data_IF_142398999536
#
_entry.id   IF_142398999536
#
_cell.length_a   1.000
_cell.length_b   1.000
_cell.length_c   1.000
_cell.angle_alpha   90.00
_cell.angle_beta   90.00
_cell.angle_gamma   90.00
#
_symmetry.space_group_name_H-M   'P 1'
#
loop_
_entity.id
_entity.type
_entity.pdbx_description
1 polymer ?
#
# COMPACT_ATOMS: atom_id res chain seq x y z
N UNK A 1 -0.08 45.02 -44.64
CA UNK A 1 -1.87 44.88 -43.97
C UNK A 1 -1.20 43.40 -44.56
N UNK A 2 -0.83 42.70 -44.94
CA UNK A 2 -0.19 41.38 -45.35
C UNK A 2 0.45 40.44 -44.50
N UNK A 3 1.46 41.29 -43.80
CA UNK A 3 2.57 40.59 -43.57
C UNK A 3 2.15 39.96 -41.92
N UNK A 4 1.31 40.87 -41.28
CA UNK A 4 0.70 40.32 -39.97
C UNK A 4 0.09 38.97 -39.89
N UNK A 5 -0.87 39.18 -40.71
CA UNK A 5 -2.04 38.12 -40.53
C UNK A 5 -1.56 36.57 -40.80
N UNK A 6 0.21 36.53 -41.63
CA UNK A 6 0.69 35.44 -41.60
C UNK A 6 1.46 35.02 -40.46
N UNK A 7 1.97 35.82 -39.43
CA UNK A 7 2.48 35.28 -38.11
C UNK A 7 1.83 35.30 -37.11
N UNK A 8 0.31 34.96 -37.10
CA UNK A 8 -0.48 35.04 -36.03
C UNK A 8 -1.34 33.61 -36.02
N UNK A 9 -1.91 33.17 -37.68
CA UNK A 9 -2.70 31.93 -37.81
C UNK A 9 -1.20 30.35 -37.79
N UNK A 10 -0.22 31.40 -37.74
CA UNK A 10 0.67 29.79 -38.02
C UNK A 10 0.73 28.98 -36.77
N UNK A 11 1.13 29.43 -35.73
CA UNK A 11 1.03 28.89 -33.83
C UNK A 11 -0.18 28.33 -33.86
N UNK A 12 -1.51 29.03 -34.33
CA UNK A 12 -3.16 28.30 -33.84
C UNK A 12 -3.33 26.98 -35.28
N UNK A 13 -2.70 26.92 -36.41
CA UNK A 13 -2.61 25.47 -36.83
C UNK A 13 -2.02 24.95 -36.49
N UNK A 14 -1.04 25.17 -36.23
CA UNK A 14 0.49 24.26 -35.20
C UNK A 14 -0.03 23.53 -33.85
N UNK A 15 -0.57 24.34 -33.41
CA UNK A 15 -1.19 24.12 -31.91
C UNK A 15 -2.55 22.70 -32.13
N UNK A 16 -3.29 23.41 -33.40
CA UNK A 16 -4.83 22.39 -33.53
C UNK A 16 -4.31 21.11 -34.36
N UNK A 17 -3.34 20.90 -35.19
CA UNK A 17 -2.70 19.57 -35.69
C UNK A 17 -1.66 18.69 -34.39
N UNK A 18 -1.22 19.47 -33.00
CA UNK A 18 -0.59 18.81 -32.22
C UNK A 18 -1.83 18.62 -31.31
N UNK A 19 -3.12 18.87 -31.29
CA UNK A 19 -3.76 18.41 -30.07
C UNK A 19 -4.75 17.41 -30.99
N UNK A 20 -4.80 17.65 -32.30
CA UNK A 20 -5.61 16.13 -33.11
C UNK A 20 -4.62 15.27 -33.42
N UNK A 21 -3.42 15.01 -33.51
CA UNK A 21 -2.72 14.03 -33.20
C UNK A 21 -2.34 13.41 -31.94
N UNK A 22 -3.16 13.98 -30.74
CA UNK A 22 -2.90 13.83 -28.72
C UNK A 22 -3.81 12.71 -29.28
N UNK A 23 -4.95 13.47 -30.13
CA UNK A 23 -6.93 12.62 -29.75
C UNK A 23 -6.25 11.50 -30.92
N UNK A 24 -5.37 11.09 -31.82
CA UNK A 24 -5.53 9.74 -32.35
C UNK A 24 -4.80 9.08 -31.75
N UNK A 25 -3.84 9.34 -30.78
CA UNK A 25 -2.99 8.15 -30.24
C UNK A 25 -4.02 7.42 -28.69
N UNK A 26 -4.87 8.09 -28.69
CA UNK A 26 -5.76 7.18 -27.30
C UNK A 26 -7.20 6.44 -27.67
N UNK A 27 -6.93 6.11 -29.40
CA UNK A 27 -8.36 5.50 -29.79
C UNK A 27 -7.57 4.16 -30.49
N UNK A 28 -6.29 3.64 -30.27
CA UNK A 28 -6.00 2.36 -30.48
C UNK A 28 -5.77 1.56 -29.16
N UNK A 29 -7.16 0.73 -28.98
CA UNK A 29 -7.10 -0.61 -28.33
C UNK A 29 -6.14 -0.72 -27.42
N UNK A 30 -5.83 0.11 -26.86
CA UNK A 30 -4.94 -0.02 -25.19
C UNK A 30 -5.47 -0.72 -24.42
N UNK A 31 -4.84 -2.40 -24.34
CA UNK A 31 -5.28 -3.41 -22.88
C UNK A 31 -5.21 -2.26 -21.95
N UNK A 32 -6.07 -2.36 -20.96
CA UNK A 32 -6.75 -1.63 -19.95
C UNK A 32 -5.60 -1.76 -19.31
N UNK A 33 -4.69 -0.77 -18.83
CA UNK A 33 -3.36 -0.91 -18.33
C UNK A 33 -3.80 -1.92 -16.39
N UNK A 34 -2.76 -3.13 -16.66
CA UNK A 34 -3.06 -3.55 -15.33
C UNK A 34 -2.96 -2.88 -14.13
N UNK A 35 -4.09 -2.65 -13.14
CA UNK A 35 -3.57 -2.09 -11.34
C UNK A 35 -2.78 -2.66 -10.60
N UNK A 36 -2.40 -3.82 -11.28
CA UNK A 36 -1.25 -5.03 -10.52
C UNK A 36 -0.37 -5.29 -11.16
N UNK A 37 1.13 -6.06 -10.64
CA UNK A 37 1.85 -6.48 -11.57
C UNK A 37 1.70 -7.92 -11.34
N UNK A 38 0.95 -9.04 -10.32
CA UNK A 38 0.35 -10.18 -10.20
C UNK A 38 -0.94 -9.98 -9.75
N UNK A 39 -1.33 -11.12 -10.21
CA UNK A 39 -3.01 -11.54 -10.22
C UNK A 39 -3.04 -12.11 -8.89
N UNK A 40 -3.68 -12.49 -8.00
CA UNK A 40 -3.81 -13.58 -7.08
C UNK A 40 -3.61 -14.67 -7.04
N UNK A 41 -3.53 -15.36 -8.70
CA UNK A 41 -3.45 -17.00 -9.37
C UNK A 41 -2.37 -16.34 -9.96
N UNK A 42 -1.30 -15.58 -10.02
CA UNK A 42 -0.46 -15.67 -10.60
C UNK A 42 0.51 -16.00 -9.32
N UNK A 43 0.51 -15.30 -8.13
CA UNK A 43 1.24 -15.56 -7.04
C UNK A 43 1.32 -16.73 -6.19
N UNK A 44 2.60 -17.31 -5.83
CA UNK A 44 2.63 -18.12 -5.22
C UNK A 44 1.39 -18.14 -3.67
N UNK A 45 1.65 -19.62 -3.51
CA UNK A 45 0.67 -19.50 -2.64
C UNK A 45 1.17 -19.50 -0.43
N UNK A 46 1.27 -18.06 -0.53
CA UNK A 46 1.61 -17.46 0.66
C UNK A 46 1.83 -18.75 2.12
N UNK A 47 0.97 -19.32 1.84
CA UNK A 47 0.34 -20.90 3.51
C UNK A 47 1.27 -21.59 2.86
N UNK A 48 2.14 -21.92 1.52
CA UNK A 48 3.34 -23.02 1.47
C UNK A 48 4.46 -22.68 2.24
N UNK A 49 4.40 -21.38 2.61
CA UNK A 49 6.00 -20.53 3.02
C UNK A 49 5.99 -20.19 4.56
N UNK A 50 4.90 -19.54 5.15
CA UNK A 50 4.38 -18.78 5.83
C UNK A 50 3.87 -20.15 6.89
N UNK A 51 4.38 -20.06 7.92
CA UNK A 51 4.22 -21.53 9.64
C UNK A 51 2.66 -20.92 10.14
N UNK A 52 2.20 -21.77 10.41
CA UNK A 52 0.80 -21.89 10.94
C UNK A 52 0.88 -20.47 11.80
N UNK A 53 0.26 -20.01 12.20
CA UNK A 53 -0.22 -19.04 13.61
C UNK A 53 -0.37 -20.15 15.03
N UNK A 54 0.03 -19.66 15.66
CA UNK A 54 0.17 -20.66 16.87
C UNK A 54 -1.19 -20.69 17.51
N UNK A 55 -1.54 -20.83 18.63
CA UNK A 55 -2.61 -21.50 18.93
C UNK A 55 -2.69 -21.00 20.26
N UNK A 56 -3.68 -20.96 21.21
CA UNK A 56 -3.60 -21.12 22.63
C UNK A 56 -3.27 -22.06 23.05
N UNK A 57 -2.53 -22.79 23.80
CA UNK A 57 -1.82 -23.83 24.65
C UNK A 57 -0.41 -23.81 23.91
N UNK A 58 -0.06 -23.43 23.37
CA UNK A 58 1.45 -23.38 22.47
C UNK A 58 2.40 -22.61 22.97
N UNK A 59 3.75 -22.79 22.86
CA UNK A 59 4.77 -22.08 24.03
C UNK A 59 4.78 -20.40 23.07
N UNK A 60 4.36 -20.57 21.38
CA UNK A 60 4.57 -19.57 20.61
C UNK A 60 3.65 -18.34 20.90
N UNK A 61 2.42 -19.11 21.63
CA UNK A 61 1.36 -18.28 21.53
C UNK A 61 1.35 -17.36 23.10
N UNK A 62 2.48 -17.96 23.98
CA UNK A 62 2.60 -16.89 24.84
C UNK A 62 3.64 -15.62 24.51
N UNK A 63 4.68 -15.94 23.62
CA UNK A 63 4.83 -14.63 22.97
C UNK A 63 4.05 -13.64 22.47
N UNK A 64 2.67 -14.28 21.50
CA UNK A 64 1.74 -12.93 20.78
C UNK A 64 0.76 -12.72 21.92
N UNK A 65 0.74 -13.65 23.11
CA UNK A 65 -0.09 -12.77 23.93
C UNK A 65 0.54 -11.80 24.78
N UNK A 66 1.92 -11.76 25.37
CA UNK A 66 2.80 -11.05 25.17
C UNK A 66 3.29 -9.72 24.95
N UNK A 67 3.13 -9.56 23.18
CA UNK A 67 2.71 -8.39 22.31
C UNK A 67 1.60 -7.80 22.24
N UNK A 68 0.68 -8.90 22.37
CA UNK A 68 -0.74 -7.98 22.54
C UNK A 68 -0.99 -7.43 23.56
N UNK A 69 -0.52 -7.77 24.88
CA UNK A 69 -1.16 -7.09 26.25
C UNK A 69 0.50 -5.72 26.34
N UNK A 70 1.32 -5.89 25.49
CA UNK A 70 2.63 -4.55 25.69
C UNK A 70 2.07 -3.74 24.60
N UNK A 71 1.59 -4.06 23.72
CA UNK A 71 0.73 -3.26 22.64
C UNK A 71 -0.55 -2.15 23.35
N UNK A 72 -1.13 -3.30 23.82
CA UNK A 72 -2.60 -2.21 24.64
C UNK A 72 -1.96 -1.32 25.81
N UNK A 73 -0.45 -1.18 26.23
CA UNK A 73 -0.23 -0.29 26.97
C UNK A 73 0.28 1.20 25.79
N UNK A 74 0.53 0.73 24.77
CA UNK A 74 0.83 2.20 23.82
C UNK A 74 -0.26 2.89 23.86
N UNK A 75 -1.87 2.05 23.50
CA UNK A 75 -2.16 2.64 23.01
C UNK A 75 -2.98 4.11 23.52
N UNK A 76 -2.23 4.61 24.28
CA UNK A 76 -2.71 5.82 25.09
C UNK A 76 -1.29 6.86 24.83
N UNK A 77 -0.49 6.17 24.20
CA UNK A 77 0.85 7.41 23.78
C UNK A 77 1.01 7.56 22.09
N UNK A 78 1.42 8.30 21.79
CA UNK A 78 1.46 8.94 20.49
C UNK A 78 2.10 8.04 19.65
N UNK A 79 2.99 6.78 19.87
CA UNK A 79 2.96 5.60 19.04
C UNK A 79 1.73 4.98 19.01
N UNK A 80 0.75 4.75 20.19
CA UNK A 80 -0.45 4.30 20.07
C UNK A 80 -1.65 5.37 19.16
N UNK A 81 -1.47 6.81 18.64
CA UNK A 81 -1.66 7.61 17.54
C UNK A 81 -1.41 7.92 16.65
N UNK A 82 -0.17 7.34 16.42
CA UNK A 82 0.34 6.90 14.77
C UNK A 82 0.37 5.67 14.66
N UNK A 83 -0.38 4.17 15.36
CA UNK A 83 -0.66 3.44 15.15
C UNK A 83 -2.33 3.25 14.61
N UNK A 84 -3.40 3.87 14.98
CA UNK A 84 -4.53 4.32 14.73
C UNK A 84 -4.18 5.16 13.01
N UNK A 85 -3.14 6.22 12.71
CA UNK A 85 -2.94 6.69 11.58
C UNK A 85 -2.63 5.49 10.60
N UNK A 86 -1.79 5.10 10.83
CA UNK A 86 -1.61 3.80 10.29
C UNK A 86 -2.81 2.86 9.79
N UNK A 87 -3.49 2.71 10.65
CA UNK A 87 -4.60 1.96 9.96
C UNK A 87 -5.52 1.94 9.12
N UNK A 88 -5.20 3.10 8.40
CA UNK A 88 -5.67 3.92 7.20
C UNK A 88 -4.68 3.44 5.76
N UNK A 89 -5.60 2.35 5.65
CA UNK A 89 -4.75 1.62 4.58
C UNK A 89 -5.02 2.34 3.00
N UNK A 90 -5.84 2.91 2.67
CA UNK A 90 -5.04 3.65 1.44
C UNK A 90 -3.89 4.66 1.28
N UNK A 91 -3.97 4.31 -0.26
CA UNK A 91 -2.06 4.01 -0.68
C UNK A 91 -2.10 5.86 0.02
N UNK A 92 -2.83 6.74 -0.35
CA UNK A 92 -2.15 8.21 0.10
C UNK A 92 -1.40 8.19 1.25
N UNK A 93 -2.23 7.38 2.02
CA UNK A 93 -1.69 7.33 3.49
C UNK A 93 -0.46 6.56 3.78
N UNK A 94 -0.45 5.18 2.99
CA UNK A 94 0.64 4.32 3.75
C UNK A 94 2.28 4.79 2.88
N UNK A 95 1.93 5.77 2.08
CA UNK A 95 3.28 6.08 0.96
C UNK A 95 3.76 7.83 1.61
N UNK A 96 2.66 8.38 2.19
CA UNK A 96 2.68 9.70 2.93
C UNK A 96 3.53 9.27 4.47
N UNK A 97 3.70 8.00 4.91
CA UNK A 97 4.18 7.59 5.81
C UNK A 97 6.03 7.60 6.09
N UNK A 98 6.80 7.48 4.71
CA UNK A 98 7.61 7.18 3.88
C UNK A 98 8.42 8.39 3.42
N UNK A 99 7.33 9.72 3.51
CA UNK A 99 8.03 11.08 2.59
C UNK A 99 8.68 11.87 3.39
N UNK A 100 9.06 11.77 4.96
CA UNK A 100 10.31 11.98 5.32
C UNK A 100 11.62 11.51 5.43
N UNK A 101 12.10 9.94 5.36
CA UNK A 101 12.74 9.79 5.20
C UNK A 101 13.12 9.28 3.52
N UNK A 102 12.39 9.60 2.73
CA UNK A 102 12.48 9.71 1.00
C UNK A 102 12.90 10.92 0.58
N UNK A 103 12.41 12.03 1.44
CA UNK A 103 12.62 13.65 1.35
C UNK A 103 11.72 14.57 0.66
N UNK A 104 10.80 13.50 -0.44
CA UNK A 104 9.93 14.04 -1.25
C UNK A 104 8.85 13.46 -1.00
N UNK A 105 7.73 14.84 -1.52
CA UNK A 105 6.28 14.33 -1.56
C UNK A 105 5.49 13.05 -2.76
N UNK A 106 5.42 11.93 -1.90
CA UNK A 106 5.00 11.05 -3.32
C UNK A 106 3.41 10.96 -3.54
N UNK A 107 2.57 11.68 -4.30
CA UNK A 107 1.45 11.44 -4.37
C UNK A 107 1.42 11.78 -6.74
N UNK A 108 0.29 11.37 -6.94
CA UNK A 108 0.19 11.42 -8.27
C UNK A 108 0.35 12.30 -8.97
N UNK A 109 0.13 13.26 -8.29
CA UNK A 109 0.81 15.10 -9.17
C UNK A 109 2.34 15.17 -8.71
N UNK A 110 2.97 15.20 -7.99
CA UNK A 110 4.33 15.65 -7.52
C UNK A 110 5.13 14.32 -8.12
N UNK A 111 5.13 12.75 -8.31
CA UNK A 111 5.92 11.40 -8.33
C UNK A 111 4.44 10.45 -9.28
N UNK A 112 4.41 11.19 -10.09
CA UNK A 112 3.61 9.82 -10.54
C UNK A 112 4.09 8.68 -11.58
N UNK A 113 5.06 8.78 -11.86
CA UNK A 113 5.99 6.82 -12.23
C UNK A 113 6.45 6.57 -11.04
N UNK A 114 6.53 7.06 -9.67
CA UNK A 114 6.53 6.37 -8.68
C UNK A 114 5.34 5.97 -7.87
N UNK A 115 4.56 6.88 -7.93
CA UNK A 115 3.05 7.21 -7.08
C UNK A 115 2.40 5.78 -8.15
N UNK A 116 2.66 5.24 -9.15
CA UNK A 116 2.45 4.33 -10.40
C UNK A 116 2.94 3.29 -10.01
N UNK A 117 4.39 3.13 -9.57
CA UNK A 117 4.90 1.92 -9.35
C UNK A 117 4.27 1.58 -7.64
N UNK A 118 4.26 2.42 -6.66
CA UNK A 118 3.79 1.56 -5.34
C UNK A 118 2.83 1.40 -5.16
N UNK A 119 1.15 2.08 -6.31
CA UNK A 119 0.20 1.48 -6.40
C UNK A 119 0.08 0.55 -6.62
N UNK A 120 0.47 -0.23 -7.82
CA UNK A 120 0.57 -1.47 -8.64
C UNK A 120 1.55 -2.60 -7.30
N UNK A 121 2.00 -2.40 -6.99
CA UNK A 121 2.99 -2.85 -5.75
C UNK A 121 2.25 -3.29 -4.61
N UNK A 122 1.73 -1.95 -3.99
CA UNK A 122 0.66 -2.33 -3.16
C UNK A 122 -0.53 -3.44 -3.11
N UNK A 123 -1.01 -3.07 -4.46
CA UNK A 123 -2.17 -3.97 -4.69
C UNK A 123 -1.75 -5.78 -5.04
N UNK A 124 -0.51 -6.07 -5.21
CA UNK A 124 -0.05 -7.30 -5.97
C UNK A 124 0.47 -7.54 -4.25
N UNK A 125 1.32 -7.17 -3.33
CA UNK A 125 1.02 -7.28 -1.83
C UNK A 125 -0.27 -7.28 -1.04
N UNK A 126 -1.09 -6.81 -1.34
CA UNK A 126 -2.59 -7.41 -1.04
C UNK A 126 -2.55 -8.82 -1.52
N UNK A 127 -2.86 -8.80 -2.42
CA UNK A 127 -3.05 -9.94 -3.28
C UNK A 127 -2.37 -11.00 -2.56
N UNK A 128 -0.92 -10.88 -2.50
CA UNK A 128 -0.14 -12.36 -2.22
C UNK A 128 -0.33 -12.70 -0.61
N UNK A 129 -1.75 -12.14 0.54
CA UNK A 129 -2.16 -12.69 1.83
C UNK A 129 -3.55 -12.78 1.47
N UNK A 130 -4.09 -13.22 0.53
CA UNK A 130 -5.68 -13.55 0.68
C UNK A 130 -5.74 -15.30 0.60
N UNK A 131 -5.16 -15.42 0.19
CA UNK A 131 -5.00 -17.21 0.08
C UNK A 131 -4.39 -17.26 1.39
N UNK A 132 -3.53 -17.13 1.70
CA UNK A 132 -3.11 -17.74 2.89
C UNK A 132 -4.17 -17.13 4.59
N UNK A 133 -4.22 -15.73 4.02
CA UNK A 133 -5.97 -15.49 5.14
C UNK A 133 -6.94 -16.33 5.00
N UNK A 134 -7.05 -16.52 4.37
CA UNK A 134 -8.30 -17.57 3.99
C UNK A 134 -7.84 -18.72 4.57
N UNK A 135 -7.06 -19.37 4.14
CA UNK A 135 -6.47 -20.63 4.64
C UNK A 135 -6.16 -20.77 6.20
N UNK A 136 -5.58 -19.80 6.42
CA UNK A 136 -5.72 -20.20 8.41
C UNK A 136 -6.88 -18.96 9.44
N UNK A 137 -7.33 -18.29 8.53
CA UNK A 137 -8.68 -17.71 8.83
C UNK A 137 -8.32 -17.65 10.42
N UNK A 138 -6.97 -16.90 11.17
CA UNK A 138 -6.80 -16.57 11.99
C UNK A 138 -7.54 -15.41 12.77
N UNK A 139 -8.72 -15.53 14.03
CA UNK A 139 -9.27 -14.67 14.63
C UNK A 139 -8.44 -13.18 15.21
N UNK A 140 -9.14 -12.52 14.80
CA UNK A 140 -8.40 -11.24 15.48
C UNK A 140 -8.36 -11.29 17.11
N UNK A 141 -7.09 -10.66 17.28
CA UNK A 141 -6.85 -10.54 19.12
C UNK A 141 -8.24 -10.09 19.82
N UNK A 142 -8.81 -8.75 19.50
CA UNK A 142 -9.55 -8.35 20.00
C UNK A 142 -11.30 -8.45 20.05
N UNK A 143 -11.09 -10.09 19.19
CA UNK A 143 -12.53 -10.87 18.98
C UNK A 143 -11.97 -11.70 20.25
N UNK A 144 -10.86 -12.49 19.76
CA UNK A 144 -10.09 -13.74 20.54
C UNK A 144 -10.40 -13.26 22.14
N UNK A 145 -9.98 -12.12 22.53
CA UNK A 145 -10.36 -11.82 23.97
C UNK A 145 -11.22 -11.36 24.36
N UNK A 146 -12.46 -10.81 23.24
CA UNK A 146 -13.62 -10.15 24.60
C UNK A 146 -13.18 -8.82 24.16
N UNK A 147 -12.34 -7.89 23.91
CA UNK A 147 -11.73 -6.95 24.45
C UNK A 147 -11.78 -5.56 23.50
N UNK A 148 -11.85 -4.13 23.81
CA UNK A 148 -11.59 -3.25 22.62
C UNK A 148 -10.51 -3.51 21.55
N UNK A 149 -10.29 -2.90 20.39
CA UNK A 149 -9.57 -3.12 19.35
C UNK A 149 -8.59 -1.62 20.18
N UNK A 150 -7.73 -1.28 18.96
CA UNK A 150 -6.94 0.05 19.33
C UNK A 150 -7.58 1.21 17.99
N UNK A 151 -8.74 0.35 17.74
CA UNK A 151 -9.39 0.89 16.64
C UNK A 151 -10.57 1.14 16.41
N UNK A 152 -11.53 1.70 17.52
CA UNK A 152 -12.97 1.23 17.89
C UNK A 152 -14.07 1.14 16.61
N UNK A 153 -13.68 2.61 16.15
CA UNK A 153 -14.46 2.57 14.20
C UNK A 153 -14.45 1.92 13.37
N UNK A 154 -13.48 0.65 13.19
CA UNK A 154 -13.15 -0.18 12.26
C UNK A 154 -13.41 -1.54 12.82
N UNK A 155 -14.00 -2.10 14.19
CA UNK A 155 -14.01 -3.18 15.20
C UNK A 155 -15.07 -3.65 13.72
N UNK A 156 -16.11 -3.44 13.50
CA UNK A 156 -17.07 -4.43 12.57
C UNK A 156 -17.19 -4.63 11.57
N UNK A 157 -15.84 -3.81 10.89
CA UNK A 157 -15.25 -4.10 9.88
C UNK A 157 -14.27 -5.22 9.67
N UNK A 158 -13.38 -4.87 10.90
CA UNK A 158 -12.43 -6.59 10.97
C UNK A 158 -13.05 -7.31 11.59
N UNK A 159 -14.12 -7.52 12.21
CA UNK A 159 -14.60 -8.71 13.08
C UNK A 159 -14.31 -10.19 12.69
N UNK A 160 -15.19 -9.87 11.43
CA UNK A 160 -15.58 -10.98 10.49
C UNK A 160 -14.12 -11.48 9.34
N UNK A 161 -12.84 -10.50 9.29
CA UNK A 161 -11.69 -10.86 8.66
C UNK A 161 -10.77 -11.20 9.64
N UNK A 162 -10.11 -12.32 8.43
CA UNK A 162 -8.65 -12.87 9.37
C UNK A 162 -7.38 -11.95 9.62
N UNK A 163 -6.91 -12.22 10.47
CA UNK A 163 -5.71 -11.34 11.05
C UNK A 163 -4.47 -11.95 10.50
N UNK A 164 -4.15 -12.92 10.02
CA UNK A 164 -3.00 -13.60 9.74
C UNK A 164 -3.03 -13.87 8.14
N UNK A 165 -2.23 -13.74 7.23
CA UNK A 165 -0.36 -13.00 7.66
C UNK A 165 -1.35 -11.41 7.57
N UNK A 166 -0.69 -10.63 7.74
CA UNK A 166 -1.33 -9.49 8.17
C UNK A 166 -0.44 -8.53 6.73
N UNK A 167 -1.69 -8.23 5.99
CA UNK A 167 -2.02 -7.13 4.99
C UNK A 167 -1.37 -5.86 5.14
N UNK A 168 -1.15 -4.86 6.37
CA UNK A 168 -0.76 -3.78 6.58
C UNK A 168 1.03 -4.22 6.32
N UNK A 169 1.31 -4.51 7.10
CA UNK A 169 2.94 -5.30 7.31
C UNK A 169 3.43 -5.72 6.14
N UNK A 170 2.67 -6.76 4.82
CA UNK A 170 3.13 -7.36 4.12
C UNK A 170 3.48 -5.91 3.31
N UNK A 171 2.31 -4.92 2.89
CA UNK A 171 2.13 -3.70 1.89
C UNK A 171 3.31 -2.46 2.29
N UNK A 172 3.18 -2.39 3.83
CA UNK A 172 4.29 -1.70 4.14
C UNK A 172 5.44 -1.95 3.92
N UNK A 173 6.42 -3.29 4.21
CA UNK A 173 7.56 -3.38 3.59
C UNK A 173 7.73 -4.10 2.35
N UNK A 174 6.74 -4.08 1.73
CA UNK A 174 7.00 -4.24 0.17
C UNK A 174 7.53 -2.71 -0.53
N UNK A 175 6.76 -1.51 0.34
CA UNK A 175 6.80 -0.87 -0.01
C UNK A 175 8.51 0.16 0.52
N UNK A 176 8.75 -0.09 1.67
CA UNK A 176 9.79 -0.15 2.11
C UNK A 176 11.21 -0.73 1.26
N UNK A 177 10.83 -1.93 0.46
CA UNK A 177 12.19 -2.85 -0.15
C UNK A 177 12.31 -2.23 -1.11
N UNK A 178 10.92 -1.32 -1.84
CA UNK A 178 11.07 -0.51 -2.96
C UNK A 178 11.49 0.57 -3.20
N UNK A 179 11.08 1.17 -2.14
CA UNK A 179 12.11 2.79 -1.78
C UNK A 179 13.63 2.68 -1.66
N UNK A 180 13.88 1.47 -0.66
CA UNK A 180 15.27 1.03 -0.34
C UNK A 180 16.46 0.84 -1.11
N UNK A 181 15.46 -0.08 -2.73
CA UNK A 181 16.36 -0.24 -3.43
C UNK A 181 16.77 1.50 -4.49
N UNK A 182 15.80 2.13 -4.16
CA UNK A 182 15.60 3.30 -5.38
C UNK A 182 16.49 4.45 -4.59
N UNK A 183 16.49 4.10 -3.22
CA UNK A 183 17.40 4.98 -2.38
C UNK A 183 18.50 4.66 -1.29
N UNK A 184 19.34 3.84 -1.81
CA UNK A 184 20.20 2.74 -0.89
C UNK A 184 20.96 3.56 0.30
N UNK A 185 21.18 4.85 0.27
CA UNK A 185 21.73 5.69 0.93
C UNK A 185 20.72 6.31 1.90
N UNK A 186 19.79 5.67 1.72
CA UNK A 186 18.19 5.97 2.63
C UNK A 186 17.80 4.82 3.53
N UNK A 187 18.53 3.47 2.75
CA UNK A 187 17.76 2.53 3.34
C UNK A 187 17.35 2.03 4.71
N UNK A 188 18.12 2.71 5.82
CA UNK A 188 18.46 2.03 6.88
C UNK A 188 16.61 2.69 7.46
N UNK A 189 16.93 3.96 7.11
CA UNK A 189 15.63 5.12 7.85
C UNK A 189 14.21 4.13 6.65
N UNK A 190 14.29 4.17 5.64
CA UNK A 190 13.06 3.66 4.89
C UNK A 190 12.91 2.36 5.52
N UNK A 191 13.51 1.33 5.65
CA UNK A 191 13.08 -0.16 6.55
C UNK A 191 12.55 -0.26 7.59
N UNK A 192 12.98 0.86 8.54
CA UNK A 192 12.77 1.01 9.79
C UNK A 192 11.04 1.70 9.61
N UNK A 193 10.68 2.06 9.06
CA UNK A 193 9.16 2.51 8.58
C UNK A 193 8.43 1.39 8.43
N UNK A 194 8.83 0.63 7.29
CA UNK A 194 8.15 -0.53 7.04
C UNK A 194 8.09 -1.66 7.55
#
# INVERSE_FOLDING_TARGET
>A
MKRVLFERVLPVLAAILLSLSFADAQEKGGKAVSTEYMTENELPDAAAYLPAPSKPGEPLFAGDLAYYEWSKALRATDRGLLAREDADDALAKMVQRFEPAVGILISQENTPNLYRLLSKANRTASNATRKAKKHYNRVRPFVQFSEPSGIPESEESYAGSASYPSGHSTRGWTMALILSELLPDRSQEILHIG
#
